data_IF_963519061032
#
_entry.id   IF_963519061032
#
_cell.length_a   1.000
_cell.length_b   1.000
_cell.length_c   1.000
_cell.angle_alpha   90.00
_cell.angle_beta   90.00
_cell.angle_gamma   90.00
#
_symmetry.space_group_name_H-M   'P 1'
#
loop_
_entity.id
_entity.type
_entity.pdbx_description
1 polymer ?
#
# COMPACT_ATOMS: atom_id res chain seq x y z
N UNK A 1 0.27 0.58 9.92
CA UNK A 1 1.11 -0.75 9.14
C UNK A 1 -0.06 -1.24 8.34
N UNK A 2 -1.11 -2.19 8.98
CA UNK A 2 -1.87 -3.22 8.35
C UNK A 2 -2.73 -1.98 7.09
N UNK A 3 -3.32 -0.96 7.61
CA UNK A 3 -4.14 -0.58 6.48
C UNK A 3 -3.28 -0.18 4.89
N UNK A 4 -1.81 -0.40 5.24
CA UNK A 4 -1.84 -0.22 3.52
C UNK A 4 -0.90 -1.58 3.04
N UNK A 5 -1.05 -3.16 4.11
CA UNK A 5 -0.92 -4.32 3.75
C UNK A 5 -2.95 -4.73 3.28
N UNK A 6 -3.79 -4.11 3.59
CA UNK A 6 -5.00 -3.80 2.98
C UNK A 6 -5.33 -3.53 1.49
N UNK A 7 -4.59 -2.62 1.75
CA UNK A 7 -4.33 -1.90 0.27
C UNK A 7 -4.15 -3.01 -0.97
N UNK A 8 -2.71 -3.28 -0.31
CA UNK A 8 -2.19 -4.41 -0.92
C UNK A 8 -3.07 -5.93 -1.34
N UNK A 9 -3.51 -6.13 -0.36
CA UNK A 9 -4.99 -7.15 -0.77
C UNK A 9 -6.33 -6.86 -1.43
N UNK A 10 -6.40 -5.79 -1.44
CA UNK A 10 -7.62 -5.07 -2.45
C UNK A 10 -6.74 -4.85 -3.86
N UNK A 11 -5.85 -4.65 -4.20
CA UNK A 11 -5.34 -4.82 -5.19
C UNK A 11 -4.90 -6.18 -5.64
N UNK A 12 -4.16 -7.27 -5.07
CA UNK A 12 -4.15 -8.48 -5.85
C UNK A 12 -5.48 -9.31 -5.39
N UNK A 13 -6.58 -9.10 -4.98
CA UNK A 13 -7.99 -9.51 -5.34
C UNK A 13 -8.58 -8.77 -6.33
N UNK A 14 -8.20 -7.98 -6.89
CA UNK A 14 -8.59 -7.13 -7.94
C UNK A 14 -7.53 -7.07 -9.05
N UNK A 15 -6.87 -7.81 -9.69
CA UNK A 15 -5.71 -7.42 -10.61
C UNK A 15 -5.99 -6.08 -11.84
N UNK A 16 -4.84 -5.62 -11.57
CA UNK A 16 -5.13 -4.31 -12.65
C UNK A 16 -3.84 -3.82 -12.94
N UNK A 17 -3.39 -2.58 -13.40
CA UNK A 17 -2.41 -2.06 -14.04
C UNK A 17 -1.15 -2.14 -12.54
N UNK A 18 -1.68 -2.48 -11.19
CA UNK A 18 -1.18 -2.69 -9.74
C UNK A 18 -0.18 -3.93 -9.92
N UNK A 19 -0.68 -4.81 -10.46
CA UNK A 19 -0.55 -6.35 -10.16
C UNK A 19 -1.64 -7.05 -10.30
N UNK A 20 -1.16 -8.59 -10.30
CA UNK A 20 -2.19 -9.41 -10.10
C UNK A 20 -1.92 -10.14 -8.56
N UNK A 21 -0.98 -10.19 -7.92
CA UNK A 21 -0.80 -10.77 -6.70
C UNK A 21 -0.17 -9.46 -5.41
N UNK A 22 -0.02 -10.39 -4.37
CA UNK A 22 0.35 -9.75 -2.94
C UNK A 22 1.93 -9.06 -3.73
N UNK A 23 2.73 -10.04 -3.99
CA UNK A 23 3.78 -10.44 -4.39
C UNK A 23 4.26 -8.83 -6.12
N UNK A 24 3.71 -8.97 -6.63
CA UNK A 24 3.21 -8.90 -8.00
C UNK A 24 2.94 -7.55 -7.75
N UNK A 25 2.26 -6.68 -6.54
CA UNK A 25 1.47 -5.62 -6.23
C UNK A 25 2.92 -4.69 -5.71
N UNK A 26 3.38 -5.23 -4.67
CA UNK A 26 4.44 -4.95 -4.10
C UNK A 26 5.58 -4.35 -4.79
N UNK A 27 5.87 -5.22 -6.02
CA UNK A 27 7.19 -5.03 -6.88
C UNK A 27 7.35 -4.26 -8.34
N UNK A 28 5.86 -4.11 -8.53
CA UNK A 28 5.41 -3.12 -9.74
C UNK A 28 5.83 -1.49 -9.37
N UNK A 29 6.26 -1.11 -10.40
CA UNK A 29 7.11 0.16 -10.64
C UNK A 29 5.77 1.04 -10.00
N UNK A 30 6.34 1.91 -9.34
CA UNK A 30 5.68 3.45 -8.85
C UNK A 30 4.80 2.35 -7.93
N UNK A 31 4.60 1.67 -7.27
CA UNK A 31 3.18 1.22 -6.22
C UNK A 31 4.49 0.94 -4.55
N UNK A 32 5.41 1.17 -4.84
CA UNK A 32 6.74 1.37 -3.32
C UNK A 32 7.89 2.00 -3.97
N UNK A 33 7.81 3.54 -3.49
CA UNK A 33 9.27 3.94 -3.86
C UNK A 33 10.32 3.48 -3.43
N UNK A 34 10.18 2.74 -2.05
CA UNK A 34 11.52 1.94 -1.48
C UNK A 34 12.18 0.81 -1.95
N UNK A 35 11.84 0.41 -3.22
CA UNK A 35 12.33 -0.48 -4.35
C UNK A 35 12.99 0.45 -5.12
N UNK A 36 13.24 1.15 -5.89
CA UNK A 36 14.04 2.62 -5.87
C UNK A 36 15.35 2.62 -6.21
N UNK A 37 16.27 2.36 -7.14
CA UNK A 37 17.60 2.57 -6.20
C UNK A 37 18.24 3.51 -5.74
N UNK A 38 17.35 4.85 -6.49
CA UNK A 38 17.28 5.74 -5.96
C UNK A 38 17.22 6.31 -3.97
N UNK A 39 16.09 5.41 -3.86
CA UNK A 39 14.88 5.95 -2.57
C UNK A 39 16.75 5.23 -1.09
N UNK A 40 16.68 6.32 -0.41
CA UNK A 40 17.13 5.90 0.75
C UNK A 40 16.64 5.00 1.70
N UNK A 41 15.62 4.83 1.42
CA UNK A 41 14.73 3.65 2.41
C UNK A 41 15.14 2.26 1.54
N UNK A 42 15.96 1.94 0.54
CA UNK A 42 16.31 0.60 -0.11
C UNK A 42 17.08 -0.04 0.49
N UNK A 43 18.35 0.92 1.22
CA UNK A 43 19.11 0.12 2.09
C UNK A 43 18.78 -0.56 3.08
N UNK A 44 17.85 0.09 3.69
CA UNK A 44 17.30 -0.17 4.91
C UNK A 44 16.18 -1.26 4.78
N UNK A 45 15.31 -1.32 3.61
CA UNK A 45 14.64 -2.60 3.58
C UNK A 45 15.19 -3.65 3.14
N UNK A 46 16.36 -3.63 2.34
CA UNK A 46 17.27 -4.98 2.29
C UNK A 46 18.39 -5.55 3.79
N UNK A 47 18.34 -4.62 4.52
CA UNK A 47 19.44 -4.87 5.75
C UNK A 47 18.32 -5.63 6.91
N UNK A 48 17.12 -5.20 6.67
CA UNK A 48 16.14 -5.26 7.86
C UNK A 48 16.07 -7.20 8.13
N UNK A 49 15.67 -7.48 9.57
CA UNK A 49 15.75 -9.10 9.66
C UNK A 49 14.68 -9.03 10.67
N UNK A 50 14.62 -10.02 11.24
CA UNK A 50 13.40 -10.15 12.59
C UNK A 50 13.81 -9.79 13.55
N UNK A 51 15.32 -9.77 13.92
CA UNK A 51 15.61 -8.77 15.00
C UNK A 51 15.02 -7.17 15.42
N UNK A 52 14.48 -6.99 14.37
CA UNK A 52 12.88 -5.31 14.31
C UNK A 52 11.94 -6.25 14.81
N UNK A 53 11.45 -5.17 15.74
CA UNK A 53 10.32 -5.29 16.09
C UNK A 53 9.05 -5.05 14.95
N UNK A 54 9.37 -4.15 14.95
CA UNK A 54 8.42 -3.68 13.43
C UNK A 54 8.38 -4.31 12.32
N UNK A 55 9.63 -5.14 11.94
CA UNK A 55 9.72 -6.17 10.31
C UNK A 55 9.21 -7.21 11.41
N UNK A 56 9.25 -7.72 12.48
CA UNK A 56 8.04 -8.82 12.95
C UNK A 56 6.81 -8.70 13.12
N UNK A 57 6.31 -7.79 13.31
CA UNK A 57 4.63 -7.15 13.36
C UNK A 57 4.67 -7.24 11.85
N UNK A 58 5.51 -6.96 10.91
CA UNK A 58 5.18 -6.51 9.40
C UNK A 58 5.12 -7.91 8.49
N UNK A 59 5.89 -9.23 8.93
CA UNK A 59 5.98 -10.31 9.02
C UNK A 59 4.69 -11.09 9.57
N UNK A 60 4.57 -11.42 10.37
CA UNK A 60 3.18 -11.83 11.16
C UNK A 60 1.51 -11.38 10.01
N UNK A 61 1.45 -9.54 9.92
CA UNK A 61 0.41 -9.05 9.12
C UNK A 61 0.56 -9.52 7.50
N UNK A 62 1.41 -9.72 7.46
CA UNK A 62 1.86 -10.16 5.81
C UNK A 62 0.93 -11.54 5.87
N UNK A 63 1.44 -12.79 6.87
CA UNK A 63 1.15 -14.01 7.14
C UNK A 63 -0.44 -14.28 6.73
N UNK A 64 -0.77 -13.22 7.95
CA UNK A 64 -2.38 -13.26 8.22
C UNK A 64 -3.22 -12.84 6.90
N UNK A 65 -2.58 -11.89 6.20
CA UNK A 65 -3.01 -11.64 4.81
C UNK A 65 -3.22 -12.52 3.41
N UNK A 66 -1.68 -13.12 3.73
CA UNK A 66 -1.76 -14.32 2.96
C UNK A 66 -2.62 -15.70 3.15
N UNK A 67 -2.88 -15.71 4.18
CA UNK A 67 -3.78 -16.57 4.79
C UNK A 67 -5.89 -16.14 3.75
N UNK A 68 -5.82 -14.77 4.14
CA UNK A 68 -7.17 -14.63 3.81
C UNK A 68 -7.78 -14.09 5.35
N UNK A 69 -6.87 -13.84 6.63
CA UNK A 69 -7.51 -13.86 7.92
C UNK A 69 -6.87 -12.03 8.06
N UNK A 70 -7.14 -11.21 7.85
CA UNK A 70 -6.35 -9.64 7.46
C UNK A 70 -7.34 -9.02 7.40
N UNK A 71 -8.23 -8.53 8.37
CA UNK A 71 -9.63 -7.77 8.01
C UNK A 71 -9.06 -6.36 7.95
N UNK A 72 -9.98 -6.01 6.68
CA UNK A 72 -9.89 -4.79 5.41
C UNK A 72 -10.28 -4.17 6.66
N UNK A 73 -9.32 -2.91 7.51
CA UNK A 73 -9.49 -1.97 8.12
C UNK A 73 -10.06 -0.34 7.15
N UNK A 74 -9.40 -0.36 5.45
CA UNK A 74 -10.02 0.41 5.03
C UNK A 74 -11.00 0.71 3.84
N UNK A 75 -11.93 -0.35 3.74
CA UNK A 75 -13.62 -0.03 3.43
C UNK A 75 -13.37 -0.46 2.09
N UNK A 76 -12.54 -1.42 1.67
CA UNK A 76 -12.17 -1.58 0.16
C UNK A 76 -10.72 -0.69 -0.39
N UNK A 77 -10.32 -0.01 0.38
CA UNK A 77 -9.50 1.07 -0.42
C UNK A 77 -8.50 0.14 -1.27
N UNK A 78 -8.23 1.00 -2.60
CA UNK A 78 -7.19 0.49 -3.54
C UNK A 78 -5.79 1.41 -3.57
N UNK A 79 -6.04 3.15 -3.44
CA UNK A 79 -5.64 4.27 -3.20
C UNK A 79 -5.15 4.93 -1.81
N UNK A 80 -3.65 5.13 -1.62
CA UNK A 80 -4.06 6.03 0.09
C UNK A 80 -2.77 7.24 -0.86
N UNK A 81 -2.66 8.04 0.13
CA UNK A 81 -1.80 9.29 0.02
C UNK A 81 -1.15 9.91 1.63
N UNK A 82 -0.52 10.25 2.41
CA UNK A 82 -0.32 10.66 3.57
C UNK A 82 -0.80 12.26 3.22
N UNK A 83 -1.43 12.45 4.72
CA UNK A 83 -2.29 13.82 4.93
C UNK A 83 -1.12 14.99 5.13
N UNK A 84 -1.13 15.93 3.99
CA UNK A 84 -0.59 17.09 3.71
C UNK A 84 0.17 16.59 2.81
N UNK A 85 0.37 16.06 1.92
CA UNK A 85 1.25 15.90 0.78
C UNK A 85 0.30 16.87 -0.85
N UNK A 86 0.75 18.32 -0.79
CA UNK A 86 1.05 18.87 -1.92
C UNK A 86 1.58 18.69 -3.02
N UNK A 87 1.47 18.97 -4.49
CA UNK A 87 -0.08 19.44 -4.33
C UNK A 87 -1.14 17.40 -4.10
N UNK A 88 -2.55 17.77 -4.18
CA UNK A 88 -3.19 16.82 -4.60
C UNK A 88 -2.75 15.84 -5.14
N UNK A 89 -2.68 14.49 -5.14
CA UNK A 89 -2.62 13.91 -6.28
C UNK A 89 -3.50 13.70 -7.48
N UNK A 90 -3.26 13.79 -8.51
CA UNK A 90 -4.62 14.03 -9.62
C UNK A 90 -5.66 13.02 -9.44
N UNK A 91 -5.44 11.55 -9.56
CA UNK A 91 -6.48 10.62 -9.08
C UNK A 91 -7.39 10.91 -7.86
N UNK A 92 -7.23 11.67 -6.77
CA UNK A 92 -7.45 12.00 -6.05
C UNK A 92 -8.43 13.32 -6.01
N UNK A 93 -8.11 13.93 -6.95
CA UNK A 93 -8.94 15.40 -7.34
C UNK A 93 -10.48 14.99 -7.55
N UNK A 94 -11.37 15.76 -6.91
CA UNK A 94 -12.31 15.55 -6.85
C UNK A 94 -13.38 14.44 -6.43
N UNK A 95 -12.45 13.29 -5.65
CA UNK A 95 -12.85 12.19 -5.40
C UNK A 95 -13.20 12.04 -3.89
N UNK A 96 -13.84 11.12 -3.23
CA UNK A 96 -14.23 11.40 -1.58
C UNK A 96 -13.34 10.15 -1.27
N UNK A 97 -12.80 10.14 0.18
CA UNK A 97 -12.12 9.65 0.76
C UNK A 97 -13.40 8.41 1.08
N UNK A 98 -12.70 7.05 1.26
CA UNK A 98 -13.65 6.06 2.18
C UNK A 98 -12.79 6.21 3.50
N UNK A 99 -12.11 6.40 4.06
CA UNK A 99 -11.64 6.44 5.50
C UNK A 99 -9.98 7.39 5.73
N UNK A 100 -9.69 7.41 6.55
CA UNK A 100 -8.43 8.07 7.25
C UNK A 100 -7.99 7.65 8.12
N UNK A 101 -6.85 6.73 8.19
CA UNK A 101 -6.24 6.14 9.41
C UNK A 101 -4.99 6.62 9.80
N UNK A 102 -5.30 7.41 10.90
CA UNK A 102 -3.65 8.17 11.44
C UNK A 102 -3.46 9.07 10.47
N UNK A 103 -2.30 8.99 9.84
CA UNK A 103 -1.91 10.49 9.28
C UNK A 103 -1.89 9.92 7.41
N UNK A 104 -2.60 8.85 6.87
CA UNK A 104 -3.49 8.39 5.65
C UNK A 104 -4.24 8.30 5.30
N UNK A 105 -4.99 8.80 4.02
CA UNK A 105 -6.17 9.64 3.64
C UNK A 105 -6.23 7.93 2.74
N UNK A 106 -7.64 7.38 2.53
CA UNK A 106 -7.92 6.05 1.54
C UNK A 106 -8.85 6.64 0.59
N UNK A 107 -8.33 5.75 -0.28
CA UNK A 107 -9.69 5.80 -1.38
C UNK A 107 -9.84 4.98 -2.44
N UNK A 108 -11.21 4.77 -2.99
CA UNK A 108 -11.34 3.90 -3.82
C UNK A 108 -11.46 4.23 -5.04
N UNK A 109 -10.48 3.85 -6.07
CA UNK A 109 -10.48 4.76 -7.37
C UNK A 109 -10.47 3.87 -8.29
N UNK A 110 -10.14 2.55 -8.40
CA UNK A 110 -10.18 1.26 -9.42
C UNK A 110 -9.15 1.43 -10.35
N UNK A 111 -9.06 0.60 -11.37
CA UNK A 111 -8.69 0.76 -12.69
C UNK A 111 -8.59 2.47 -13.59
N UNK A 112 -9.32 3.21 -13.03
CA UNK A 112 -8.97 4.54 -13.53
C UNK A 112 -8.03 5.30 -13.16
N UNK A 113 -7.82 4.98 -11.97
CA UNK A 113 -6.40 5.50 -10.72
C UNK A 113 -5.36 5.54 -11.28
N UNK A 114 -4.54 5.10 -12.30
CA UNK A 114 -3.47 4.81 -13.01
C UNK A 114 -2.84 6.81 -13.28
N UNK A 115 -3.59 7.46 -13.23
CA UNK A 115 -2.92 8.85 -13.35
C UNK A 115 -2.21 9.16 -12.31
N UNK A 116 -0.52 9.06 -12.70
CA UNK A 116 0.21 9.24 -11.94
C UNK A 116 0.96 10.41 -12.68
#
# INVERSE_FOLDING_TARGET
>A
MQAVLNVIGNRAAQPGWWGASIGSCCLKPWQFSCWLRTDPNRTKLLAVTDSDPQFRQALALAECLSAGDLEDLTCGSDHYFADGIEPLPIWADGRRPRCTIGRHVFYRCGLQGNEQ
#
